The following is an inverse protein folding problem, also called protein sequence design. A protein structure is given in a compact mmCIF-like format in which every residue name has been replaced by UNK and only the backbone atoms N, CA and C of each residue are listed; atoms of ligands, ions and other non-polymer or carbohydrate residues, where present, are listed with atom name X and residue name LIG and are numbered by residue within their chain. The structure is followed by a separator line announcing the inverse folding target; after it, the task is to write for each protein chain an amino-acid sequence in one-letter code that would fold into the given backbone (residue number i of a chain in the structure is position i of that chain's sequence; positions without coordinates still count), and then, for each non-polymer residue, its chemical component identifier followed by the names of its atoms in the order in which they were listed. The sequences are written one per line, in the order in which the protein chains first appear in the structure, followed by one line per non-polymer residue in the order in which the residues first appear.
data_IF_149143666203
#
_entry.id   IF_149143666203
#
_cell.length_a   1.000
_cell.length_b   1.000
_cell.length_c   1.000
_cell.angle_alpha   90.00
_cell.angle_beta   90.00
_cell.angle_gamma   90.00
#
_symmetry.space_group_name_H-M   'P 1'
#
loop_
_entity.id
_entity.type
_entity.pdbx_description
1 polymer ?
#
# COMPACT_ATOMS: atom_id res chain seq x y z
N UNK A 1 16.29 14.46 39.66
CA UNK A 1 15.26 13.57 38.57
C UNK A 1 14.15 14.38 38.01
N UNK A 2 13.99 16.14 38.02
CA UNK A 2 12.95 16.51 36.56
C UNK A 2 13.89 17.04 35.57
N UNK A 3 15.26 17.38 35.60
CA UNK A 3 15.82 17.75 34.05
C UNK A 3 15.73 16.14 33.55
N UNK A 4 16.11 15.14 33.89
CA UNK A 4 16.22 13.53 33.12
C UNK A 4 14.61 13.45 32.13
N UNK A 5 13.68 13.82 33.12
CA UNK A 5 11.91 13.53 32.53
C UNK A 5 11.71 14.49 31.58
N UNK A 6 12.31 16.09 31.97
CA UNK A 6 12.09 17.06 30.66
C UNK A 6 13.48 16.65 29.26
N UNK A 7 14.55 16.16 29.66
CA UNK A 7 15.05 15.70 28.45
C UNK A 7 14.71 13.93 27.61
N UNK A 8 13.83 13.47 28.32
CA UNK A 8 13.38 12.23 27.67
C UNK A 8 11.87 13.20 27.11
N UNK A 9 11.54 13.72 27.56
CA UNK A 9 9.88 14.43 27.04
C UNK A 9 10.08 15.02 25.74
N UNK A 10 11.52 16.18 26.03
CA UNK A 10 11.68 17.27 25.02
C UNK A 10 12.20 16.15 23.69
N UNK A 11 13.16 15.57 23.83
CA UNK A 11 13.72 14.15 22.67
C UNK A 11 12.54 13.77 22.38
N UNK A 12 11.51 13.38 22.82
CA UNK A 12 10.26 12.50 22.50
C UNK A 12 9.48 13.63 21.25
N UNK A 13 9.67 14.60 22.07
CA UNK A 13 8.87 15.92 21.23
C UNK A 13 9.63 16.17 20.06
N UNK A 14 10.67 16.27 20.05
CA UNK A 14 11.55 16.66 18.63
C UNK A 14 11.60 15.19 17.61
N UNK A 15 11.54 14.18 18.34
CA UNK A 15 11.66 12.95 17.32
C UNK A 15 10.13 12.72 16.53
N UNK A 16 9.03 13.36 17.18
CA UNK A 16 7.69 13.13 16.44
C UNK A 16 8.05 14.69 15.98
N UNK A 17 8.50 15.74 15.74
CA UNK A 17 8.57 16.66 14.87
C UNK A 17 9.15 16.24 13.67
N UNK A 18 9.74 15.71 13.94
CA UNK A 18 11.44 15.19 12.84
C UNK A 18 10.51 14.26 11.65
N UNK A 19 9.77 12.93 12.43
CA UNK A 19 9.45 12.07 11.74
C UNK A 19 7.87 12.95 10.97
N UNK A 20 7.29 13.41 11.32
CA UNK A 20 6.20 14.54 10.93
C UNK A 20 6.68 14.87 9.67
N UNK A 21 7.66 16.07 10.23
CA UNK A 21 8.22 16.74 8.32
C UNK A 21 8.48 15.88 7.43
N UNK A 22 9.55 14.39 8.04
CA UNK A 22 9.90 13.37 6.53
C UNK A 22 8.84 12.66 6.16
N UNK A 23 7.95 12.36 7.01
CA UNK A 23 6.58 12.36 6.59
C UNK A 23 5.92 12.74 4.75
N UNK A 24 5.47 14.17 5.87
CA UNK A 24 5.54 15.22 4.80
C UNK A 24 6.30 15.63 3.32
N UNK A 25 7.41 14.98 3.63
CA UNK A 25 8.15 15.35 2.76
C UNK A 25 8.82 14.36 1.90
N UNK A 26 8.85 13.10 2.33
CA UNK A 26 8.78 11.81 1.30
C UNK A 26 7.44 11.63 0.37
N UNK A 27 6.27 12.31 0.92
CA UNK A 27 4.90 12.09 -0.01
C UNK A 27 4.86 12.81 -0.93
N UNK A 28 5.97 14.16 -0.62
CA UNK A 28 6.13 15.53 -1.47
C UNK A 28 6.86 15.33 -3.09
N UNK A 29 7.80 14.06 -2.79
CA UNK A 29 8.87 14.01 -4.22
C UNK A 29 8.20 13.10 -5.32
N UNK A 30 6.78 13.00 -5.90
CA UNK A 30 6.67 12.35 -6.85
C UNK A 30 5.51 12.97 -7.50
N UNK A 31 5.26 14.79 -7.19
CA UNK A 31 4.63 15.41 -8.27
C UNK A 31 5.20 16.49 -8.74
N UNK A 32 6.58 16.17 -8.92
CA UNK A 32 7.60 17.31 -9.75
C UNK A 32 8.03 16.85 -11.43
N UNK A 33 6.54 16.09 -12.04
CA UNK A 33 6.84 15.71 -13.69
C UNK A 33 6.35 15.87 -14.38
N UNK A 34 5.08 16.46 -13.88
CA UNK A 34 4.01 16.92 -14.87
C UNK A 34 3.24 18.24 -15.64
N UNK A 35 4.27 19.13 -14.62
CA UNK A 35 3.61 20.29 -15.11
C UNK A 35 4.36 20.99 -16.27
N UNK A 36 4.78 20.62 -17.24
CA UNK A 36 4.75 21.04 -18.88
C UNK A 36 3.85 21.87 -19.17
N UNK A 37 4.57 23.12 -19.45
CA UNK A 37 3.65 24.68 -19.75
C UNK A 37 3.07 24.50 -20.78
N UNK A 38 1.52 24.28 -20.50
CA UNK A 38 0.52 24.24 -21.31
C UNK A 38 0.67 26.46 -21.87
N UNK A 39 1.61 26.62 -22.93
CA UNK A 39 1.86 27.71 -23.63
C UNK A 39 0.68 28.44 -24.48
N UNK A 40 0.45 29.74 -23.94
CA UNK A 40 -1.44 29.80 -24.73
C UNK A 40 -1.33 29.60 -26.03
N UNK A 41 -2.59 29.30 -26.92
CA UNK A 41 -2.89 29.43 -28.01
C UNK A 41 -3.75 30.39 -28.13
N UNK A 42 -3.44 31.91 -28.03
CA UNK A 42 -4.64 32.74 -28.60
C UNK A 42 -4.42 32.60 -30.56
N UNK A 43 -5.04 31.58 -30.60
CA UNK A 43 -5.57 32.50 -32.33
C UNK A 43 -6.99 31.76 -32.63
N UNK A 44 -7.34 33.08 -33.49
CA UNK A 44 -8.38 32.76 -35.11
C UNK A 44 -9.71 32.06 -34.28
N UNK A 45 -10.62 32.62 -34.80
CA UNK A 45 -11.63 32.77 -36.18
C UNK A 45 -12.07 34.07 -36.32
N UNK A 46 -12.21 34.62 -37.32
CA UNK A 46 -12.91 35.76 -38.15
C UNK A 46 -13.76 35.18 -39.21
N UNK A 47 -15.06 35.68 -39.27
CA UNK A 47 -15.67 35.90 -40.92
C UNK A 47 -16.22 34.75 -40.60
N UNK A 48 -18.02 34.46 -41.12
CA UNK A 48 -18.69 34.01 -41.94
C UNK A 48 -20.56 34.20 -41.70
N UNK A 49 -21.16 34.58 -42.66
CA UNK A 49 -22.25 35.69 -42.42
C UNK A 49 -23.23 34.95 -42.09
N UNK A 50 -23.81 35.40 -41.35
CA UNK A 50 -25.73 35.40 -41.53
C UNK A 50 -26.54 33.93 -40.58
N UNK A 51 -25.53 32.99 -39.54
CA UNK A 51 -25.73 32.60 -38.88
C UNK A 51 -25.04 32.56 -37.69
N UNK A 52 -24.77 33.92 -37.66
CA UNK A 52 -23.28 34.35 -36.50
C UNK A 52 -23.97 34.29 -35.00
N UNK A 53 -25.29 34.78 -35.05
CA UNK A 53 -25.05 35.24 -33.54
C UNK A 53 -25.35 34.03 -32.53
N UNK A 54 -25.99 32.69 -33.17
CA UNK A 54 -26.32 31.75 -32.73
C UNK A 54 -24.88 30.77 -32.28
N UNK A 55 -23.84 30.74 -32.85
CA UNK A 55 -22.54 30.18 -33.26
C UNK A 55 -21.57 31.18 -32.67
N UNK A 56 -21.82 32.27 -32.18
CA UNK A 56 -20.92 32.97 -31.63
C UNK A 56 -21.02 33.62 -30.12
N UNK A 57 -22.26 33.31 -29.76
CA UNK A 57 -22.70 33.31 -28.46
C UNK A 57 -22.74 31.35 -27.87
N UNK A 58 -22.72 30.69 -28.48
CA UNK A 58 -21.96 29.47 -28.24
C UNK A 58 -20.44 29.47 -27.90
N UNK A 59 -20.03 30.09 -28.42
CA UNK A 59 -18.15 30.23 -28.98
C UNK A 59 -18.16 31.06 -27.70
N UNK A 60 -18.96 32.06 -27.40
CA UNK A 60 -18.90 33.37 -26.00
C UNK A 60 -19.37 32.41 -24.60
N UNK A 61 -20.10 31.33 -24.37
CA UNK A 61 -20.50 30.43 -23.61
C UNK A 61 -19.78 29.52 -23.42
N UNK A 62 -18.79 28.82 -24.48
CA UNK A 62 -17.83 27.80 -24.01
C UNK A 62 -16.68 28.69 -23.51
N UNK A 63 -16.26 29.33 -24.52
CA UNK A 63 -14.91 30.57 -23.37
C UNK A 63 -15.60 30.90 -22.13
N UNK A 64 -16.67 31.54 -21.45
CA UNK A 64 -16.99 31.89 -20.35
C UNK A 64 -16.88 30.51 -19.24
N UNK A 65 -17.21 29.49 -19.61
CA UNK A 65 -17.19 28.08 -18.90
C UNK A 65 -15.75 27.74 -18.82
N UNK A 66 -14.76 27.46 -19.67
CA UNK A 66 -13.40 27.43 -20.03
C UNK A 66 -13.00 28.57 -18.79
N UNK A 67 -13.13 29.55 -19.01
CA UNK A 67 -12.23 30.75 -18.09
C UNK A 67 -12.90 30.16 -16.62
N UNK A 68 -13.95 30.10 -16.46
CA UNK A 68 -14.14 29.49 -14.93
C UNK A 68 -14.04 28.31 -14.74
N UNK A 69 -13.55 27.24 -15.33
CA UNK A 69 -12.94 26.17 -15.00
C UNK A 69 -11.44 26.55 -14.74
N UNK A 70 -10.96 27.26 -15.79
CA UNK A 70 -9.23 27.34 -15.78
C UNK A 70 -9.19 28.82 -13.87
N UNK A 71 -9.93 29.03 -13.41
CA UNK A 71 -10.13 29.82 -11.82
C UNK A 71 -10.05 28.75 -10.89
N UNK A 72 -11.10 27.90 -10.84
CA UNK A 72 -11.43 26.75 -10.22
C UNK A 72 -10.22 26.06 -9.62
N UNK A 73 -9.32 25.43 -11.27
CA UNK A 73 -8.30 25.05 -11.06
C UNK A 73 -7.06 25.98 -10.28
N UNK A 74 -7.36 27.13 -10.79
CA UNK A 74 -5.89 27.65 -9.93
C UNK A 74 -6.54 28.07 -8.48
N UNK A 75 -7.64 28.07 -7.81
CA UNK A 75 -8.34 27.96 -6.79
C UNK A 75 -7.93 26.35 -5.85
N UNK A 76 -7.84 25.22 -6.65
CA UNK A 76 -7.31 24.17 -6.09
C UNK A 76 -6.39 23.79 -5.85
N UNK A 77 -5.36 24.23 -7.09
CA UNK A 77 -3.91 24.09 -7.32
C UNK A 77 -3.07 24.98 -5.55
N UNK A 78 -3.91 26.12 -5.49
CA UNK A 78 -3.58 27.11 -4.59
C UNK A 78 -4.04 26.65 -3.04
N UNK A 79 -5.20 26.08 -2.91
CA UNK A 79 -5.46 25.17 -2.07
C UNK A 79 -4.63 23.91 -1.33
N UNK A 80 -4.27 23.41 -2.53
CA UNK A 80 -3.46 21.95 -2.48
C UNK A 80 -1.74 22.50 -1.82
N UNK A 81 -1.46 23.74 -2.45
CA UNK A 81 -0.17 24.63 -1.80
C UNK A 81 -0.31 24.51 -0.47
N UNK A 82 -1.32 25.52 -0.26
CA UNK A 82 -1.40 25.45 0.99
C UNK A 82 -1.68 24.99 2.00
N UNK A 83 -2.62 23.30 1.71
CA UNK A 83 -2.32 22.44 2.71
C UNK A 83 -1.04 21.70 2.98
N UNK A 84 0.03 21.59 1.76
CA UNK A 84 1.40 21.32 1.42
C UNK A 84 2.15 22.46 2.67
N UNK A 85 1.61 23.19 3.10
CA UNK A 85 2.55 24.09 4.06
C UNK A 85 3.18 25.22 2.98
N UNK A 86 2.85 25.02 1.59
CA UNK A 86 3.55 26.25 1.15
C UNK A 86 2.72 27.71 1.26
N UNK A 87 3.18 28.62 0.49
CA UNK A 87 2.64 29.83 0.15
C UNK A 87 1.65 30.58 1.27
N UNK A 88 2.10 29.86 2.93
CA UNK A 88 1.41 30.15 3.89
C UNK A 88 1.11 31.99 4.14
N UNK A 89 2.34 32.69 3.80
CA UNK A 89 2.52 34.10 4.06
C UNK A 89 1.33 34.66 3.55
N UNK A 90 0.61 34.53 2.47
CA UNK A 90 -0.62 35.09 1.75
C UNK A 90 -1.91 34.96 2.99
N UNK A 91 -2.06 34.22 3.74
CA UNK A 91 -3.30 34.02 4.61
C UNK A 91 -3.65 34.76 5.49
N UNK A 92 -3.99 35.22 5.81
CA UNK A 92 -5.16 35.87 7.24
C UNK A 92 -5.00 34.87 8.27
N UNK A 93 -4.90 35.75 9.39
CA UNK A 93 -4.89 34.60 11.13
C UNK A 93 -5.74 33.37 10.80
N UNK A 94 -7.30 33.85 10.68
CA UNK A 94 -8.12 33.22 10.71
C UNK A 94 -8.58 31.95 9.23
N UNK A 95 -7.81 32.41 7.75
CA UNK A 95 -7.61 31.15 7.23
C UNK A 95 -6.68 30.25 7.26
N UNK A 96 -5.30 30.82 8.24
CA UNK A 96 -4.46 29.57 8.72
C UNK A 96 -5.10 28.72 9.83
N UNK A 97 -5.92 29.17 10.65
CA UNK A 97 -6.54 28.38 12.20
C UNK A 97 -7.47 27.58 11.05
N UNK A 98 -8.28 27.93 10.13
CA UNK A 98 -9.07 27.23 9.01
C UNK A 98 -8.40 25.74 8.67
N UNK A 99 -6.78 25.78 8.12
CA UNK A 99 -6.21 25.29 7.26
C UNK A 99 -5.74 24.33 8.63
N UNK A 100 -5.31 24.84 9.90
CA UNK A 100 -5.24 23.87 10.76
C UNK A 100 -5.60 22.94 10.96
N UNK A 101 -6.80 23.33 11.31
CA UNK A 101 -8.55 22.43 11.78
C UNK A 101 -8.33 21.26 10.75
N UNK A 102 -8.90 21.94 9.68
CA UNK A 102 -8.73 20.99 8.45
C UNK A 102 -7.82 19.84 8.42
N UNK A 103 -6.53 20.09 8.63
CA UNK A 103 -5.54 19.10 8.46
C UNK A 103 -5.64 18.24 9.54
N UNK A 104 -5.92 18.73 11.23
CA UNK A 104 -5.88 17.78 12.44
C UNK A 104 -6.87 16.86 12.26
N UNK A 105 -8.54 16.97 11.36
CA UNK A 105 -9.37 16.68 11.07
C UNK A 105 -8.93 15.41 10.17
N UNK A 106 -8.33 15.80 8.92
CA UNK A 106 -7.75 14.92 8.29
C UNK A 106 -6.33 13.57 8.63
N UNK A 107 -5.51 14.22 9.27
CA UNK A 107 -4.74 13.56 10.38
C UNK A 107 -5.51 12.81 11.11
N UNK A 108 -6.29 12.81 12.18
CA UNK A 108 -7.31 12.27 12.87
C UNK A 108 -7.65 11.24 12.40
N UNK A 109 -8.74 11.23 10.79
CA UNK A 109 -9.17 10.05 10.23
C UNK A 109 -8.17 9.27 9.39
N UNK A 110 -7.00 9.32 9.14
CA UNK A 110 -6.30 8.70 8.65
C UNK A 110 -5.47 8.28 9.74
N UNK A 111 -5.14 8.55 10.95
CA UNK A 111 -5.45 7.33 11.93
C UNK A 111 -6.00 6.63 12.42
N UNK A 112 -6.96 7.01 12.14
CA UNK A 112 -8.60 6.45 13.22
C UNK A 112 -8.50 4.67 11.78
N UNK A 113 -8.24 5.70 10.81
CA UNK A 113 -7.99 4.35 9.98
C UNK A 113 -7.19 3.24 9.67
N UNK A 114 -5.81 3.88 9.86
CA UNK A 114 -4.59 3.15 9.80
C UNK A 114 -4.72 2.00 11.75
N UNK A 115 -5.44 2.64 12.23
CA UNK A 115 -5.60 1.76 13.33
C UNK A 115 -6.72 0.44 13.38
N UNK A 116 -7.90 0.79 13.15
CA UNK A 116 -8.67 0.12 12.42
C UNK A 116 -7.93 -1.29 11.52
N UNK A 117 -7.51 -0.81 10.56
CA UNK A 117 -6.58 -1.92 9.76
C UNK A 117 -5.56 -2.49 10.40
N UNK A 118 -4.99 -2.24 11.16
CA UNK A 118 -3.90 -2.82 12.17
C UNK A 118 -4.54 -3.79 13.07
N UNK A 119 -5.96 -3.17 13.81
CA UNK A 119 -6.37 -4.21 14.56
C UNK A 119 -6.96 -5.17 14.05
N UNK A 120 -7.60 -5.09 12.43
CA UNK A 120 -7.94 -6.13 12.04
C UNK A 120 -6.91 -7.13 11.54
N UNK A 121 -6.03 -6.60 11.11
CA UNK A 121 -4.46 -7.52 10.68
C UNK A 121 -4.72 -8.40 11.99
N UNK A 122 -4.23 -7.70 13.14
CA UNK A 122 -3.51 -8.49 14.26
C UNK A 122 -4.55 -9.85 14.68
N UNK A 123 -5.93 -9.30 14.46
CA UNK A 123 -6.98 -10.33 14.42
C UNK A 123 -6.77 -11.56 13.91
N UNK A 124 -6.89 -11.55 12.56
CA UNK A 124 -6.16 -12.35 11.48
C UNK A 124 -5.05 -13.10 11.67
N UNK A 125 -4.10 -12.24 11.98
CA UNK A 125 -2.37 -13.35 12.11
C UNK A 125 -2.91 -13.88 13.67
N UNK A 126 -3.84 -13.83 14.80
CA UNK A 126 -3.88 -14.27 15.55
C UNK A 126 -4.70 -15.62 15.50
N UNK A 127 -5.87 -15.61 14.57
CA UNK A 127 -6.61 -16.48 14.19
C UNK A 127 -6.13 -17.92 13.07
N UNK A 128 -4.92 -17.57 12.55
CA UNK A 128 -4.26 -17.88 11.73
C UNK A 128 -3.23 -18.65 12.66
N UNK A 129 -2.55 -18.31 13.15
CA UNK A 129 -1.73 -18.74 14.57
C UNK A 129 -2.27 -20.33 15.27
N UNK A 130 -3.11 -19.88 15.87
CA UNK A 130 -4.35 -20.95 16.53
C UNK A 130 -4.49 -22.11 15.14
N UNK A 131 -4.98 -21.32 14.03
CA UNK A 131 -5.13 -22.80 13.10
C UNK A 131 -4.00 -23.44 12.73
N UNK A 132 -2.97 -22.69 12.50
CA UNK A 132 -1.29 -23.58 12.20
C UNK A 132 -1.53 -24.25 13.75
N UNK A 133 -1.36 -23.91 14.84
CA UNK A 133 -1.04 -24.52 16.05
C UNK A 133 -1.91 -25.86 15.73
N UNK A 134 -2.65 -25.80 15.91
CA UNK A 134 -4.33 -26.91 15.86
C UNK A 134 -4.41 -28.02 15.03
N UNK A 135 -3.72 -27.13 13.54
CA UNK A 135 -3.26 -28.49 13.04
C UNK A 135 -2.00 -29.26 12.99
N UNK A 136 -0.64 -28.13 13.53
CA UNK A 136 0.38 -28.90 13.94
C UNK A 136 0.51 -29.95 14.62
N UNK A 137 -0.37 -29.74 15.88
CA UNK A 137 -0.93 -30.70 16.94
C UNK A 137 -1.55 -32.10 16.50
N UNK A 138 -2.41 -31.61 15.50
CA UNK A 138 -3.25 -32.79 14.71
C UNK A 138 -2.14 -33.75 14.09
N UNK A 139 -1.43 -33.09 13.11
CA UNK A 139 -0.66 -33.65 12.52
C UNK A 139 0.69 -34.39 13.36
N UNK A 140 1.01 -33.92 14.78
CA UNK A 140 2.13 -34.92 15.60
C UNK A 140 1.28 -36.01 16.65
N UNK A 141 0.24 -35.71 16.57
CA UNK A 141 -0.40 -36.94 17.03
C UNK A 141 -1.20 -37.84 16.07
N UNK A 142 -0.74 -37.56 14.86
CA UNK A 142 -1.16 -38.41 13.66
C UNK A 142 -0.11 -39.64 13.10
N UNK A 143 1.13 -38.76 13.33
CA UNK A 143 2.62 -39.36 13.38
C UNK A 143 2.71 -40.52 14.35
N UNK A 144 2.32 -40.08 15.73
CA UNK A 144 2.81 -40.77 16.79
C UNK A 144 1.63 -41.90 16.66
N UNK A 145 0.34 -42.16 16.06
CA UNK A 145 -0.85 -43.08 16.16
C UNK A 145 0.18 -43.99 14.93
N UNK A 146 0.80 -43.51 13.77
CA UNK A 146 0.83 -43.95 12.73
C UNK A 146 2.66 -44.86 13.24
N UNK A 147 3.28 -44.38 13.82
CA UNK A 147 4.71 -44.69 14.23
C UNK A 147 4.21 -46.31 15.31
N UNK A 148 3.34 -46.12 15.95
CA UNK A 148 2.52 -46.93 17.24
C UNK A 148 2.05 -48.57 15.98
N UNK A 149 1.15 -47.89 15.18
CA UNK A 149 0.45 -48.86 14.32
C UNK A 149 2.28 -49.94 13.17
N UNK A 150 3.03 -48.97 13.25
CA UNK A 150 3.85 -49.66 12.48
C UNK A 150 5.01 -50.65 13.24
N UNK A 151 5.36 -50.34 14.77
CA UNK A 151 5.72 -51.17 15.72
C UNK A 151 4.93 -52.14 16.01
N UNK A 152 3.18 -52.12 16.38
CA UNK A 152 2.50 -53.20 15.97
C UNK A 152 2.64 -54.19 15.17
N UNK A 153 2.92 -53.38 13.77
CA UNK A 153 2.72 -54.67 12.46
C UNK A 153 4.45 -55.44 12.37
N UNK A 154 5.43 -54.69 13.49
CA UNK A 154 6.48 -55.42 13.48
C UNK A 154 6.93 -56.65 14.72
N UNK A 155 5.86 -56.48 15.86
CA UNK A 155 5.98 -57.71 16.68
C UNK A 155 4.58 -58.71 16.70
N UNK A 156 4.53 -59.30 15.12
CA UNK A 156 3.37 -60.42 15.29
C UNK A 156 4.74 -61.32 14.56
N UNK A 157 4.90 -62.97 15.66
CA UNK A 157 5.87 -63.89 15.56
C UNK A 157 4.99 -64.74 14.44
N UNK A 158 4.95 -64.11 12.88
CA UNK A 158 4.77 -64.91 12.11
C UNK A 158 4.08 -64.27 10.60
N UNK A 159 5.25 -63.71 10.18
CA UNK A 159 4.95 -62.83 8.77
C UNK A 159 5.81 -63.48 7.67
N UNK A 160 5.43 -63.86 6.51
CA UNK A 160 5.67 -64.76 5.17
C UNK A 160 6.82 -63.37 5.07
N UNK A 161 8.11 -63.92 4.06
CA UNK A 161 9.18 -63.72 3.39
C UNK A 161 8.45 -62.59 2.44
N UNK A 162 8.60 -61.13 2.87
CA UNK A 162 8.11 -60.14 2.05
C UNK A 162 10.08 -59.65 1.98
N UNK A 163 10.23 -59.49 1.09
CA UNK A 163 12.16 -58.90 1.41
C UNK A 163 11.68 -56.98 1.68
N UNK A 164 12.23 -56.76 2.86
CA UNK A 164 12.76 -55.76 3.46
C UNK A 164 13.57 -55.00 2.18
N UNK A 165 13.05 -54.30 1.72
CA UNK A 165 13.31 -53.07 0.33
C UNK A 165 13.34 -52.11 1.19
N UNK A 166 15.10 -52.00 1.77
CA UNK A 166 15.75 -51.00 2.17
C UNK A 166 15.01 -49.73 2.34
N UNK A 167 14.78 -48.75 3.24
CA UNK A 167 14.96 -47.21 2.47
C UNK A 167 15.80 -46.32 2.44
N UNK A 168 16.01 -46.19 0.59
CA UNK A 168 17.44 -45.64 0.09
C UNK A 168 17.35 -44.33 0.48
N UNK A 169 18.39 -43.91 1.13
CA UNK A 169 18.46 -42.63 1.46
C UNK A 169 17.66 -41.32 0.83
N UNK A 170 16.91 -40.64 1.09
CA UNK A 170 15.74 -39.74 0.50
C UNK A 170 16.99 -38.94 -0.32
N UNK A 171 17.30 -38.98 -1.83
CA UNK A 171 17.90 -38.41 -2.19
C UNK A 171 16.61 -36.45 -2.95
N UNK A 172 17.06 -36.01 -2.54
CA UNK A 172 15.95 -34.67 -2.97
C UNK A 172 15.98 -34.39 -4.64
N UNK A 173 16.44 -35.16 -5.22
CA UNK A 173 17.00 -34.84 -6.57
C UNK A 173 16.36 -35.67 -7.71
N UNK A 174 15.49 -36.52 -7.33
CA UNK A 174 14.38 -37.23 -8.01
C UNK A 174 13.25 -37.00 -8.19
N UNK A 175 12.96 -35.20 -7.66
CA UNK A 175 11.65 -35.09 -7.92
C UNK A 175 11.67 -33.96 -8.90
N UNK A 176 12.94 -33.48 -10.05
CA UNK A 176 12.70 -32.92 -10.89
C UNK A 176 12.47 -33.92 -12.63
N UNK A 177 11.88 -35.59 -12.36
CA UNK A 177 12.15 -36.15 -13.49
C UNK A 177 10.55 -36.56 -13.98
N UNK A 178 9.44 -36.65 -12.86
CA UNK A 178 8.16 -37.14 -12.65
C UNK A 178 7.00 -36.05 -13.09
N UNK A 179 6.70 -35.47 -13.78
CA UNK A 179 5.78 -34.29 -14.61
C UNK A 179 5.62 -34.28 -16.02
N UNK A 180 5.58 -35.53 -17.03
CA UNK A 180 5.59 -35.20 -18.44
C UNK A 180 3.78 -34.59 -18.37
N UNK A 181 3.25 -33.64 -18.46
CA UNK A 181 2.27 -33.08 -18.83
C UNK A 181 2.42 -31.28 -19.47
N UNK A 182 1.45 -31.29 -21.04
CA UNK A 182 2.19 -30.01 -21.16
C UNK A 182 1.92 -28.78 -20.48
N UNK A 183 2.37 -27.33 -21.38
CA UNK A 183 1.82 -25.99 -20.30
C UNK A 183 0.86 -25.46 -20.75
N UNK A 184 -0.09 -25.53 -19.87
CA UNK A 184 -1.37 -24.76 -20.02
C UNK A 184 -0.64 -23.45 -19.19
N UNK A 185 -0.11 -22.28 -19.57
CA UNK A 185 -0.05 -21.16 -20.31
C UNK A 185 -0.87 -20.05 -19.40
N UNK A 186 0.43 -19.18 -18.77
CA UNK A 186 -0.41 -17.96 -18.32
C UNK A 186 -1.16 -17.94 -16.87
N UNK A 187 0.28 -16.98 -15.91
CA UNK A 187 0.01 -15.84 -15.41
C UNK A 187 1.62 -14.95 -15.03
N UNK A 188 2.10 -14.18 -15.85
CA UNK A 188 3.18 -13.84 -15.30
C UNK A 188 3.02 -12.61 -14.33
N UNK A 189 3.62 -11.68 -13.14
CA UNK A 189 4.04 -10.65 -12.74
C UNK A 189 5.36 -10.88 -12.01
N UNK A 190 6.24 -10.36 -12.89
CA UNK A 190 7.49 -10.01 -12.09
C UNK A 190 7.69 -9.55 -11.13
N UNK A 191 8.47 -9.83 -9.75
CA UNK A 191 9.02 -8.95 -8.97
C UNK A 191 10.45 -9.06 -8.33
N UNK A 192 11.36 -9.54 -8.91
CA UNK A 192 12.52 -10.09 -8.05
C UNK A 192 13.14 -8.67 -7.76
N UNK A 193 13.00 -8.52 -6.30
CA UNK A 193 13.78 -7.95 -5.51
C UNK A 193 15.04 -8.90 -4.37
N UNK A 194 16.47 -8.76 -4.81
CA UNK A 194 17.44 -9.69 -3.60
C UNK A 194 17.13 -9.22 -2.60
N UNK A 195 16.91 -10.00 -1.80
CA UNK A 195 17.86 -9.48 -0.28
C UNK A 195 18.99 -9.95 -0.37
N UNK A 196 20.10 -8.83 -0.67
CA UNK A 196 21.44 -9.10 -0.24
C UNK A 196 21.70 -8.85 1.39
N UNK A 197 21.89 -9.65 2.53
CA UNK A 197 22.57 -9.59 3.61
C UNK A 197 24.24 -8.66 3.53
N UNK A 198 23.87 -7.66 4.39
CA UNK A 198 25.44 -6.89 5.02
C UNK A 198 25.40 -8.15 6.30
#
# INVERSE_FOLDING_TARGET
MTKVVLGVTLFHIILRMLVVVTLVFLDGHEYAVSNLQLKGTEKACADSSNNGSVSEANAQFYQQEAAKLRSQIGNLQNSNRNMLGESLCTLSVKELKSLEIKLEKGISRIRSKKNELLFAEIEYMQKREIDLHNNNQLLRAKIAENERKRQNMNLMPGGASFEIMQPQPFDSRNYSQVHGLPPANHYSHDDQMSLQLV
#
